data_IF_089523521908
#
_entry.id   IF_089523521908
#
_cell.length_a   1.000
_cell.length_b   1.000
_cell.length_c   1.000
_cell.angle_alpha   90.00
_cell.angle_beta   90.00
_cell.angle_gamma   90.00
#
_symmetry.space_group_name_H-M   'P 1'
#
loop_
_entity.id
_entity.type
_entity.pdbx_description
1 polymer ?
#
# COMPACT_ATOMS: atom_id res chain seq x y z
N UNK A 1 -20.99 4.68 -14.30
CA UNK A 1 -19.97 5.37 -15.26
C UNK A 1 -18.95 5.15 -13.83
N UNK A 2 -18.79 3.99 -13.28
CA UNK A 2 -17.81 3.59 -11.89
C UNK A 2 -17.03 2.13 -12.02
N UNK A 3 -17.59 1.38 -12.79
CA UNK A 3 -16.88 0.03 -12.39
C UNK A 3 -15.67 0.05 -13.53
N UNK A 4 -15.57 0.84 -14.90
CA UNK A 4 -14.47 0.77 -15.75
C UNK A 4 -13.59 1.46 -15.41
N UNK A 5 -14.24 2.76 -14.80
CA UNK A 5 -12.71 3.60 -14.16
C UNK A 5 -12.30 3.54 -13.06
N UNK A 6 -13.30 2.78 -11.84
CA UNK A 6 -12.18 1.56 -10.63
C UNK A 6 -11.31 0.28 -11.48
N UNK A 7 -11.76 -0.32 -12.65
CA UNK A 7 -10.62 -1.10 -13.01
C UNK A 7 -9.11 -0.44 -13.87
N UNK A 8 -9.59 0.27 -14.56
CA UNK A 8 -8.87 1.39 -15.02
C UNK A 8 -7.36 1.84 -14.18
N UNK A 9 -8.15 2.05 -13.11
CA UNK A 9 -7.58 2.67 -11.63
C UNK A 9 -6.53 1.65 -11.55
N UNK A 10 -7.31 0.62 -11.02
CA UNK A 10 -6.80 -0.34 -10.36
C UNK A 10 -5.31 -0.96 -11.41
N UNK A 11 -5.61 -1.26 -12.68
CA UNK A 11 -4.66 -1.36 -13.87
C UNK A 11 -3.55 -0.45 -13.71
N UNK A 12 -3.64 0.60 -13.66
CA UNK A 12 -2.79 1.52 -13.41
C UNK A 12 -1.84 1.40 -12.69
N UNK A 13 -2.23 1.33 -11.33
CA UNK A 13 -1.75 1.33 -9.89
C UNK A 13 -0.73 0.20 -9.92
N UNK A 14 -1.59 -1.13 -10.66
CA UNK A 14 -0.50 -2.13 -10.77
C UNK A 14 0.54 -2.08 -11.21
N UNK A 15 0.26 -1.76 -12.48
CA UNK A 15 1.62 -0.86 -13.60
C UNK A 15 2.41 -0.67 -13.41
N UNK A 16 2.04 1.05 -12.39
CA UNK A 16 3.20 1.50 -11.68
C UNK A 16 4.05 1.34 -10.30
N UNK A 17 2.95 0.21 -9.76
CA UNK A 17 3.97 -0.73 -8.90
C UNK A 17 5.02 -1.75 -10.04
N UNK A 18 4.17 -2.45 -10.67
CA UNK A 18 5.50 -3.68 -10.67
C UNK A 18 6.30 -2.86 -12.29
N UNK A 19 6.35 -1.50 -12.42
CA UNK A 19 7.60 -0.55 -13.31
C UNK A 19 8.65 -0.24 -12.25
N UNK A 20 7.88 0.59 -11.54
CA UNK A 20 8.57 0.83 -9.85
C UNK A 20 9.53 -0.25 -9.59
N UNK A 21 8.85 -1.96 -9.15
CA UNK A 21 9.68 -3.11 -8.63
C UNK A 21 10.84 -3.18 -9.41
N UNK A 22 10.19 -3.12 -11.11
CA UNK A 22 11.23 -3.48 -11.78
C UNK A 22 12.64 -2.96 -11.93
N UNK A 23 12.54 -1.26 -11.93
CA UNK A 23 13.38 -0.38 -11.59
C UNK A 23 14.28 -0.71 -11.07
N UNK A 24 13.42 -0.50 -9.48
CA UNK A 24 14.40 -0.60 -8.23
C UNK A 24 15.03 -1.76 -8.32
N UNK A 25 14.86 -2.66 -9.05
CA UNK A 25 15.33 -4.31 -8.70
C UNK A 25 16.25 -4.13 -9.73
N UNK A 26 16.28 -3.79 -10.66
CA UNK A 26 17.29 -3.48 -11.60
C UNK A 26 18.56 -2.22 -11.28
N UNK A 27 17.96 -0.96 -10.59
CA UNK A 27 19.09 -0.03 -9.94
C UNK A 27 19.76 -0.64 -8.82
N UNK A 28 19.50 -1.11 -7.86
CA UNK A 28 20.19 -1.69 -6.56
C UNK A 28 20.50 -2.95 -6.78
N UNK A 29 20.15 -3.79 -7.65
CA UNK A 29 20.65 -5.23 -8.12
C UNK A 29 19.97 -6.03 -7.28
N UNK A 30 18.85 -5.75 -6.47
CA UNK A 30 17.95 -6.15 -5.09
C UNK A 30 17.92 -7.65 -6.41
N UNK A 31 18.18 -9.38 -4.93
CA UNK A 31 17.36 -10.10 -5.77
C UNK A 31 16.16 -10.19 -4.70
N UNK A 32 14.69 -10.38 -5.18
CA UNK A 32 13.62 -10.83 -4.65
C UNK A 32 13.63 -12.32 -4.12
N UNK A 33 14.60 -12.23 -3.05
CA UNK A 33 14.61 -13.15 -1.97
C UNK A 33 13.56 -13.46 -1.51
N UNK A 34 13.24 -14.95 -1.65
CA UNK A 34 11.87 -15.50 -0.95
C UNK A 34 11.86 -15.30 0.21
N UNK A 35 11.18 -14.34 0.62
CA UNK A 35 10.76 -13.73 2.58
C UNK A 35 11.60 -14.79 3.22
N UNK A 36 12.84 -15.15 3.97
CA UNK A 36 13.47 -15.91 4.83
C UNK A 36 12.53 -15.73 5.89
N UNK A 37 11.99 -16.95 5.85
CA UNK A 37 10.70 -17.63 7.08
C UNK A 37 10.79 -16.96 8.44
N UNK A 38 12.12 -16.98 9.20
CA UNK A 38 12.89 -16.50 10.09
C UNK A 38 12.28 -14.96 10.47
N UNK A 39 12.59 -13.84 9.34
CA UNK A 39 12.08 -12.69 9.67
C UNK A 39 10.77 -12.28 10.06
N UNK A 40 10.00 -13.69 9.60
CA UNK A 40 8.91 -13.30 10.54
C UNK A 40 8.56 -13.74 11.68
N UNK A 41 9.35 -13.08 12.34
CA UNK A 41 8.87 -12.80 13.85
C UNK A 41 7.58 -12.72 14.17
N UNK A 42 7.44 -13.42 15.22
CA UNK A 42 5.69 -13.32 15.97
C UNK A 42 5.43 -11.77 16.03
N UNK A 43 6.22 -11.09 16.21
CA UNK A 43 6.08 -9.55 16.46
C UNK A 43 5.56 -9.26 15.22
N UNK A 44 5.98 -9.15 13.89
CA UNK A 44 5.63 -8.91 12.63
C UNK A 44 3.90 -9.20 12.39
N UNK A 45 4.29 -10.47 12.21
CA UNK A 45 2.54 -11.11 12.57
C UNK A 45 1.44 -10.60 13.33
N UNK A 46 1.89 -10.34 14.65
CA UNK A 46 0.95 -9.29 15.78
C UNK A 46 0.80 -7.92 15.41
N UNK A 47 1.81 -7.41 14.88
CA UNK A 47 1.38 -6.23 14.40
C UNK A 47 0.48 -6.09 13.19
N UNK A 48 0.87 -6.45 11.96
CA UNK A 48 -0.12 -6.61 10.65
C UNK A 48 -1.45 -7.21 11.53
N UNK A 49 -1.57 -8.20 12.29
CA UNK A 49 -2.88 -8.22 12.80
C UNK A 49 -3.45 -7.37 13.12
N UNK A 50 -3.26 -6.83 14.13
CA UNK A 50 -3.56 -5.46 15.14
C UNK A 50 -3.83 -4.44 13.87
N UNK A 51 -3.28 -3.94 13.09
CA UNK A 51 -3.08 -3.00 12.57
C UNK A 51 -4.42 -3.24 11.12
N UNK A 52 -4.36 -4.24 10.96
CA UNK A 52 -5.34 -4.82 10.09
C UNK A 52 -6.55 -5.06 10.83
N UNK A 53 -6.99 -5.00 11.82
CA UNK A 53 -8.40 -5.09 12.81
C UNK A 53 -8.65 -3.54 12.88
N UNK A 54 -7.46 -3.28 13.33
CA UNK A 54 -8.22 -1.19 13.21
C UNK A 54 -8.56 -0.80 12.06
N UNK A 55 -7.42 -1.16 10.99
CA UNK A 55 -8.22 -0.51 9.47
C UNK A 55 -9.37 -1.75 9.19
N UNK A 56 -9.97 -2.43 9.71
CA UNK A 56 -11.07 -3.25 9.40
C UNK A 56 -12.56 -2.40 10.65
N UNK A 57 -11.84 -2.25 11.42
CA UNK A 57 -12.52 -1.61 12.24
C UNK A 57 -13.27 0.45 11.63
N UNK A 58 -12.00 0.64 10.89
CA UNK A 58 -12.15 1.65 10.13
C UNK A 58 -12.99 1.81 9.67
N UNK A 59 -12.83 0.88 7.98
CA UNK A 59 -13.89 0.22 6.97
C UNK A 59 -14.76 0.79 7.73
N UNK A 60 -15.17 -0.39 8.39
CA UNK A 60 -16.98 -0.79 9.00
C UNK A 60 -17.52 0.92 9.93
N UNK A 61 -16.73 1.50 10.54
CA UNK A 61 -17.14 2.55 10.80
C UNK A 61 -17.52 3.96 9.85
N UNK A 62 -16.56 3.71 8.50
CA UNK A 62 -16.52 4.96 7.76
C UNK A 62 -17.93 4.33 6.64
N UNK A 63 -17.92 2.77 6.48
CA UNK A 63 -19.43 2.28 5.74
C UNK A 63 -20.56 2.42 6.32
N UNK A 64 -20.18 2.53 7.62
CA UNK A 64 -21.73 2.50 8.31
C UNK A 64 -22.47 3.92 8.64
N UNK A 65 -21.49 4.74 8.82
CA UNK A 65 -21.56 6.12 9.36
C UNK A 65 -21.59 7.35 8.66
N UNK A 66 -21.34 7.29 7.24
CA UNK A 66 -20.68 8.07 6.07
C UNK A 66 -21.46 8.08 4.95
N UNK A 67 -22.27 7.90 4.58
CA UNK A 67 -23.12 8.17 3.20
C UNK A 67 -22.75 9.09 2.34
N UNK A 68 -21.98 10.11 2.82
CA UNK A 68 -21.27 11.01 2.07
C UNK A 68 -20.03 10.98 1.04
N UNK A 69 -19.38 10.79 0.16
CA UNK A 69 -18.26 10.29 -0.58
C UNK A 69 -17.79 8.84 0.02
N UNK A 70 -18.29 7.89 -0.15
CA UNK A 70 -18.03 6.58 0.33
C UNK A 70 -16.96 6.15 -0.52
N UNK A 71 -16.75 6.63 -1.63
CA UNK A 71 -15.91 6.19 -2.77
C UNK A 71 -14.35 6.55 -2.49
N UNK A 72 -14.47 7.78 -1.97
CA UNK A 72 -13.25 8.49 -1.24
C UNK A 72 -12.76 7.72 -0.82
N UNK A 73 -13.77 7.72 0.58
CA UNK A 73 -12.97 7.28 2.00
C UNK A 73 -12.65 5.56 1.94
N UNK A 74 -13.02 4.93 0.45
CA UNK A 74 -12.77 3.50 0.51
C UNK A 74 -11.09 3.47 -0.14
N UNK A 75 -11.30 4.41 -0.90
CA UNK A 75 -9.94 4.58 -2.17
C UNK A 75 -9.10 4.62 -0.87
N UNK A 76 -9.37 5.85 -0.03
CA UNK A 76 -7.94 6.39 1.26
C UNK A 76 -7.37 4.87 2.16
N UNK A 77 -8.56 4.36 2.54
CA UNK A 77 -8.42 3.48 3.18
C UNK A 77 -7.68 2.48 2.50
N UNK A 78 -7.89 1.77 1.11
CA UNK A 78 -7.30 0.86 0.66
C UNK A 78 -5.91 1.29 0.56
N UNK A 79 -5.52 2.74 0.17
CA UNK A 79 -4.12 3.43 0.12
C UNK A 79 -3.43 3.00 1.32
N UNK A 80 -4.35 3.22 2.23
CA UNK A 80 -3.53 3.54 4.16
C UNK A 80 -3.43 1.79 4.13
N UNK A 81 -4.16 0.79 3.94
CA UNK A 81 -3.74 -0.52 3.99
C UNK A 81 -2.71 -1.59 3.44
N UNK A 82 -2.29 -0.75 1.76
CA UNK A 82 -1.46 -1.33 1.39
C UNK A 82 0.18 -0.64 1.61
N UNK A 83 0.07 0.69 2.19
CA UNK A 83 1.25 1.70 2.14
C UNK A 83 1.71 1.22 3.61
N UNK A 84 0.63 0.91 4.91
CA UNK A 84 1.47 0.65 6.32
C UNK A 84 2.17 -0.46 6.45
N UNK A 85 1.64 -1.79 5.55
CA UNK A 85 2.40 -2.80 5.72
C UNK A 85 3.47 -2.82 4.82
N UNK A 86 3.72 -2.26 4.23
CA UNK A 86 4.83 -1.87 3.24
C UNK A 86 5.81 -1.31 3.88
N UNK A 87 5.29 -0.31 4.17
CA UNK A 87 6.47 0.60 5.83
C UNK A 87 7.15 -0.01 6.90
N UNK A 88 5.71 -0.95 7.48
CA UNK A 88 6.38 -2.17 8.58
C UNK A 88 7.57 -3.04 8.09
N UNK A 89 7.16 -3.52 6.81
CA UNK A 89 7.95 -4.41 6.62
C UNK A 89 10.08 -3.66 5.48
N UNK A 90 9.36 -2.69 5.32
CA UNK A 90 10.81 -1.70 5.00
C UNK A 90 11.39 -1.27 6.30
N UNK A 91 11.02 -1.05 7.56
CA UNK A 91 11.67 -1.11 8.86
C UNK A 91 12.41 -2.51 9.57
N UNK A 92 11.42 -3.56 9.35
CA UNK A 92 11.65 -4.41 9.67
C UNK A 92 13.44 -4.98 8.74
N UNK A 93 13.15 -4.88 8.07
CA UNK A 93 14.35 -4.96 6.52
C UNK A 93 15.47 -4.60 6.98
N UNK A 94 15.37 -3.34 7.16
CA UNK A 94 16.40 -2.27 7.49
C UNK A 94 17.07 -2.26 8.73
N UNK A 95 15.99 -2.77 9.83
CA UNK A 95 16.87 -3.29 11.06
C UNK A 95 16.96 -4.43 11.29
N UNK A 96 16.56 -5.79 11.42
CA UNK A 96 17.35 -6.87 10.85
C UNK A 96 18.15 -7.51 10.07
N UNK A 97 18.35 -7.36 8.74
CA UNK A 97 18.96 -7.30 7.70
C UNK A 97 19.69 -6.17 7.25
N UNK A 98 20.88 -5.50 7.55
CA UNK A 98 21.61 -4.87 7.21
C UNK A 98 22.16 -4.46 5.83
N UNK A 99 22.62 -6.08 5.31
CA UNK A 99 22.85 -6.21 4.26
C UNK A 99 21.84 -6.56 2.80
N UNK A 100 20.45 -6.34 3.25
CA UNK A 100 19.04 -6.83 2.53
C UNK A 100 18.71 -5.05 2.06
N UNK A 101 18.94 -4.80 0.69
CA UNK A 101 18.60 -3.96 -0.13
C UNK A 101 17.28 -4.14 -0.34
N UNK A 102 16.36 -4.54 0.21
CA UNK A 102 15.09 -5.07 -0.02
C UNK A 102 14.29 -3.98 0.47
N UNK A 103 14.68 -3.35 1.67
CA UNK A 103 14.10 -2.15 2.51
C UNK A 103 13.82 -1.35 1.19
N UNK A 104 14.46 -0.84 0.63
CA UNK A 104 14.25 -0.09 -0.15
C UNK A 104 12.90 -0.30 -1.89
N UNK A 105 12.87 -1.65 -1.70
CA UNK A 105 11.54 -2.10 -2.42
C UNK A 105 10.54 -1.66 -1.84
N UNK A 106 10.74 -2.25 -0.28
CA UNK A 106 9.44 -1.97 0.77
C UNK A 106 9.09 -0.36 0.75
N UNK A 107 10.32 0.38 1.32
CA UNK A 107 9.55 2.43 1.10
C UNK A 107 9.47 2.60 0.32
N UNK A 108 9.35 2.19 -1.42
CA UNK A 108 9.34 2.29 -2.79
C UNK A 108 8.15 2.15 -2.61
N UNK A 109 7.51 1.01 -2.57
CA UNK A 109 5.93 0.79 -2.22
C UNK A 109 5.05 1.52 -1.56
N UNK A 110 5.81 2.30 -0.70
CA UNK A 110 5.17 2.38 0.66
C UNK A 110 4.97 4.09 0.25
N UNK A 111 6.42 4.87 -0.09
CA UNK A 111 5.98 5.73 -0.87
C UNK A 111 5.07 5.58 -2.35
N UNK A 112 4.94 5.23 -2.99
CA UNK A 112 4.01 5.18 -4.62
C UNK A 112 2.73 5.04 -3.78
N UNK A 113 2.32 4.23 -2.74
CA UNK A 113 1.12 4.46 -2.25
C UNK A 113 0.87 5.21 -1.67
N UNK A 114 1.34 6.44 -1.09
CA UNK A 114 1.00 7.44 -0.08
C UNK A 114 1.46 8.71 -1.44
N UNK A 115 1.72 8.92 -2.34
CA UNK A 115 1.93 9.37 -3.37
C UNK A 115 0.57 9.30 -4.09
N UNK A 116 0.35 8.23 -4.27
CA UNK A 116 -1.15 8.12 -4.87
C UNK A 116 -2.41 8.49 -4.26
N UNK A 117 -2.27 7.83 -2.96
CA UNK A 117 -3.08 9.09 -1.89
C UNK A 117 -3.48 10.34 -2.09
N UNK A 118 -2.36 10.79 -1.94
CA UNK A 118 -2.03 12.66 -2.19
C UNK A 118 -2.40 12.96 -3.45
N UNK A 119 -2.42 12.35 -3.64
CA UNK A 119 -3.09 12.53 -5.67
C UNK A 119 -4.39 11.93 -5.90
N UNK A 120 -4.97 10.82 -4.88
CA UNK A 120 -6.37 10.99 -5.71
C UNK A 120 -7.12 11.85 -4.68
N UNK A 121 -7.07 12.58 -3.43
CA UNK A 121 -7.70 12.68 -2.51
C UNK A 121 -7.81 13.91 -2.79
N UNK A 122 -6.73 15.24 -3.05
CA UNK A 122 -7.21 16.21 -3.35
C UNK A 122 -7.49 16.99 -4.66
N UNK A 123 -6.81 16.07 -5.46
CA UNK A 123 -6.80 16.63 -7.23
C UNK A 123 -8.50 15.40 -7.73
N UNK A 124 -9.03 15.12 -6.57
CA UNK A 124 -10.20 14.06 -7.77
C UNK A 124 -9.91 13.07 -9.18
N UNK A 125 -8.41 12.93 -8.99
CA UNK A 125 -7.92 12.19 -10.05
C UNK A 125 -8.84 10.99 -10.46
N UNK A 126 -8.84 10.98 -11.54
CA UNK A 126 -10.03 9.98 -13.08
C UNK A 126 -11.69 10.04 -11.99
N UNK A 127 -12.00 11.01 -11.62
CA UNK A 127 -13.53 10.80 -11.66
C UNK A 127 -14.15 9.98 -10.41
N UNK A 128 -13.01 9.73 -9.43
CA UNK A 128 -13.27 8.56 -8.72
C UNK A 128 -14.15 9.25 -7.43
N UNK A 129 -14.10 10.53 -7.28
CA UNK A 129 -14.43 11.17 -6.86
C UNK A 129 -15.81 12.48 -7.08
N UNK A 130 -15.92 12.17 -7.74
CA UNK A 130 -17.30 12.42 -8.67
C UNK A 130 -18.40 11.67 -8.92
N UNK A 131 -19.24 12.21 -7.32
CA UNK A 131 -20.45 11.89 -7.19
C UNK A 131 -21.33 12.76 -6.80
#
# INVERSE_FOLDING_TARGET
MTLFTILLFCAILFSMKYLMQYTLTKLFHVKKEVYHKEFVNSTHKKVNFIIGGIFLLAFLYISYFHEANLTSSLIMLMICFFAIPSFIEAYFWWKDDKESKYFVLCIGEAVLFVVVGLMVWPFRMFGLLTI
#
